data_IF_240957993992
#
_entry.id   IF_240957993992
#
_cell.length_a   1.000
_cell.length_b   1.000
_cell.length_c   1.000
_cell.angle_alpha   90.00
_cell.angle_beta   90.00
_cell.angle_gamma   90.00
#
_symmetry.space_group_name_H-M   'P 1'
#
loop_
_entity.id
_entity.type
_entity.pdbx_description
1 polymer ?
#
# COMPACT_ATOMS: atom_id res chain seq x y z
N UNK A 1 -12.62 -11.46 1.31
CA UNK A 1 -12.56 -12.74 0.57
C UNK A 1 -13.75 -13.16 0.81
N UNK A 2 -14.66 -13.78 1.62
CA UNK A 2 -16.13 -14.01 1.88
C UNK A 2 -16.63 -12.56 1.04
N UNK A 3 -16.56 -11.56 2.00
CA UNK A 3 -17.27 -10.65 0.91
C UNK A 3 -16.49 -9.58 -0.18
N UNK A 4 -15.77 -10.32 -1.02
CA UNK A 4 -15.66 -9.77 -2.34
C UNK A 4 -15.00 -10.52 -3.10
N UNK A 5 -15.34 -12.00 -2.73
CA UNK A 5 -15.36 -13.16 -3.97
C UNK A 5 -16.55 -13.09 -4.67
N UNK A 6 -16.32 -13.75 -6.08
CA UNK A 6 -17.43 -12.96 -7.32
C UNK A 6 -18.26 -14.01 -6.94
N UNK A 7 -18.53 -15.50 -6.24
CA UNK A 7 -19.80 -16.03 -5.65
C UNK A 7 -20.55 -14.93 -4.94
N UNK A 8 -20.71 -13.85 -4.33
CA UNK A 8 -21.28 -13.21 -3.36
C UNK A 8 -21.68 -11.89 -4.25
N UNK A 9 -21.27 -11.18 -5.59
CA UNK A 9 -20.63 -10.03 -6.18
C UNK A 9 -22.23 -9.72 -6.23
N UNK A 10 -23.19 -10.38 -6.73
CA UNK A 10 -24.83 -10.07 -7.24
C UNK A 10 -25.65 -9.45 -6.24
N UNK A 11 -25.46 -9.94 -4.65
CA UNK A 11 -25.71 -9.42 -3.80
C UNK A 11 -25.74 -8.13 -2.91
N UNK A 12 -24.42 -7.76 -2.87
CA UNK A 12 -23.82 -6.74 -2.24
C UNK A 12 -23.88 -5.22 -3.40
N UNK A 13 -24.65 -4.72 -4.35
CA UNK A 13 -24.51 -4.14 -5.51
C UNK A 13 -25.23 -2.66 -4.47
N UNK A 14 -25.90 -2.49 -3.63
CA UNK A 14 -25.85 -0.83 -3.16
C UNK A 14 -26.34 -1.35 -1.62
N UNK A 15 -26.88 -2.23 -1.03
CA UNK A 15 -27.23 -1.59 0.25
C UNK A 15 -26.91 -2.78 1.32
N UNK A 16 -26.64 -2.13 2.63
CA UNK A 16 -25.68 -2.65 3.84
C UNK A 16 -26.50 -3.91 4.31
N UNK A 17 -25.65 -4.80 3.97
CA UNK A 17 -25.80 -6.90 3.85
C UNK A 17 -26.37 -6.95 5.42
N UNK A 18 -27.51 -7.42 5.87
CA UNK A 18 -28.32 -7.70 7.03
C UNK A 18 -27.05 -7.92 7.40
N UNK A 19 -27.00 -7.56 9.31
CA UNK A 19 -26.05 -8.09 10.05
C UNK A 19 -25.78 -9.63 10.55
N UNK A 20 -26.97 -9.98 10.33
CA UNK A 20 -26.90 -11.44 10.53
C UNK A 20 -26.53 -12.06 9.43
N UNK A 21 -26.20 -11.69 8.23
CA UNK A 21 -25.76 -12.29 6.40
C UNK A 21 -24.23 -11.82 6.65
N UNK A 22 -23.19 -11.52 7.43
CA UNK A 22 -22.22 -10.92 7.20
C UNK A 22 -21.12 -12.07 8.01
N UNK A 23 -20.63 -12.29 7.50
CA UNK A 23 -19.33 -13.55 7.25
C UNK A 23 -18.73 -13.67 9.09
N UNK A 24 -19.33 -15.10 9.75
CA UNK A 24 -18.50 -15.25 10.81
C UNK A 24 -16.84 -15.52 10.48
N UNK A 25 -15.91 -14.84 11.48
CA UNK A 25 -15.07 -15.33 11.36
C UNK A 25 -14.71 -16.58 12.51
N UNK A 26 -14.91 -18.09 13.19
CA UNK A 26 -14.58 -18.80 13.12
C UNK A 26 -13.44 -18.82 13.90
N UNK A 27 -12.45 -18.84 15.51
CA UNK A 27 -11.70 -19.00 15.83
C UNK A 27 -10.40 -20.19 15.60
N UNK A 28 -11.15 -20.85 15.72
CA UNK A 28 -10.00 -22.38 14.84
C UNK A 28 -10.01 -22.29 13.60
N UNK A 29 -10.53 -21.34 12.81
CA UNK A 29 -10.07 -21.26 11.63
C UNK A 29 -9.10 -20.57 11.38
N UNK A 30 -9.22 -19.30 12.16
CA UNK A 30 -7.92 -18.57 12.39
C UNK A 30 -6.58 -19.10 12.90
N UNK A 31 -6.74 -19.64 14.27
CA UNK A 31 -5.80 -20.39 15.23
C UNK A 31 -5.43 -21.40 13.67
N UNK A 32 -6.46 -21.97 13.08
CA UNK A 32 -5.22 -22.92 12.06
C UNK A 32 -4.65 -22.55 11.03
N UNK A 33 -4.83 -21.58 10.54
CA UNK A 33 -3.78 -20.84 9.43
C UNK A 33 -2.82 -19.91 10.12
N UNK A 34 -3.24 -19.84 11.25
CA UNK A 34 -1.84 -18.91 12.05
C UNK A 34 -0.92 -20.06 12.70
N UNK A 35 -1.13 -21.46 13.09
CA UNK A 35 -0.29 -22.42 13.91
C UNK A 35 0.43 -22.85 12.43
N UNK A 36 -0.17 -22.91 11.39
CA UNK A 36 0.22 -23.08 10.07
C UNK A 36 1.02 -22.27 9.21
N UNK A 37 0.94 -21.02 9.06
CA UNK A 37 2.27 -20.02 8.86
C UNK A 37 3.09 -20.44 9.71
N UNK A 38 2.57 -20.67 11.44
CA UNK A 38 4.04 -20.96 12.47
C UNK A 38 4.80 -21.79 11.98
N UNK A 39 4.18 -23.00 11.68
CA UNK A 39 5.00 -24.41 11.01
C UNK A 39 5.88 -23.99 9.73
N UNK A 40 5.70 -23.29 9.08
CA UNK A 40 6.03 -23.50 7.79
C UNK A 40 7.34 -22.63 7.75
N UNK A 41 7.04 -21.09 9.05
CA UNK A 41 8.56 -20.53 8.92
C UNK A 41 9.34 -21.36 9.64
N UNK A 42 9.09 -21.75 11.12
CA UNK A 42 9.74 -22.35 12.43
C UNK A 42 10.58 -23.94 11.50
N UNK A 43 10.06 -24.19 10.96
CA UNK A 43 10.23 -25.24 9.73
C UNK A 43 11.24 -25.32 9.24
N UNK A 44 11.21 -24.59 8.13
CA UNK A 44 12.12 -23.95 6.91
C UNK A 44 13.40 -23.09 7.17
N UNK A 45 12.92 -22.47 8.15
CA UNK A 45 14.17 -21.60 8.55
C UNK A 45 15.04 -22.15 9.94
N UNK A 46 16.02 -22.82 10.19
CA UNK A 46 17.06 -22.55 10.49
C UNK A 46 17.53 -20.97 11.09
N UNK A 47 17.23 -20.94 12.62
CA UNK A 47 17.62 -19.52 13.23
C UNK A 47 18.19 -19.61 14.50
N UNK A 48 19.41 -18.74 14.87
CA UNK A 48 19.94 -18.63 15.92
C UNK A 48 19.26 -17.94 17.06
N UNK A 49 18.79 -18.55 17.87
CA UNK A 49 18.25 -17.76 18.84
C UNK A 49 18.76 -16.97 20.18
N UNK A 50 20.62 -17.34 19.57
CA UNK A 50 21.01 -15.94 20.70
C UNK A 50 21.70 -15.14 19.79
N UNK A 51 21.13 -14.90 18.50
CA UNK A 51 21.27 -13.31 17.42
C UNK A 51 19.79 -13.10 17.83
N UNK A 52 20.62 -11.37 18.35
CA UNK A 52 18.84 -10.89 18.40
C UNK A 52 18.75 -10.07 17.73
N UNK A 53 19.66 -9.75 16.41
CA UNK A 53 18.94 -8.91 15.65
C UNK A 53 19.34 -9.93 13.94
N UNK A 54 18.31 -10.01 13.10
CA UNK A 54 18.34 -10.43 12.13
C UNK A 54 19.85 -10.12 10.91
N UNK A 55 20.19 -10.69 10.21
CA UNK A 55 21.42 -10.86 9.11
C UNK A 55 20.58 -11.09 8.04
N UNK A 56 20.89 -10.79 7.17
CA UNK A 56 20.81 -10.62 5.60
C UNK A 56 20.37 -11.92 5.26
N UNK A 57 20.85 -12.75 5.42
CA UNK A 57 21.30 -14.63 4.99
C UNK A 57 20.02 -14.51 5.57
N UNK A 58 19.42 -14.61 6.75
CA UNK A 58 17.92 -14.63 7.86
C UNK A 58 17.06 -14.34 6.38
N UNK A 59 16.86 -12.87 6.55
CA UNK A 59 16.14 -12.00 5.61
C UNK A 59 15.68 -13.08 4.38
N UNK A 60 17.18 -13.20 3.22
CA UNK A 60 16.59 -13.92 2.22
C UNK A 60 16.25 -15.09 2.48
N UNK A 61 16.58 -15.95 3.34
CA UNK A 61 15.96 -17.43 3.64
C UNK A 61 14.42 -17.23 3.97
N UNK A 62 14.40 -16.39 4.83
CA UNK A 62 12.80 -16.26 5.01
C UNK A 62 11.90 -15.39 3.63
N UNK A 63 12.44 -14.74 2.83
CA UNK A 63 11.73 -14.68 1.12
C UNK A 63 11.79 -15.65 0.27
N UNK A 64 12.88 -16.46 0.51
CA UNK A 64 12.97 -17.75 -0.34
C UNK A 64 12.07 -18.55 -0.15
N UNK A 65 11.51 -18.79 1.41
CA UNK A 65 10.63 -19.81 2.08
C UNK A 65 9.35 -19.12 1.47
N UNK A 66 9.02 -18.08 1.40
CA UNK A 66 7.70 -17.23 1.09
C UNK A 66 7.69 -18.01 -0.69
N UNK A 67 8.56 -17.33 -1.06
CA UNK A 67 8.39 -17.21 -2.59
C UNK A 67 8.61 -18.35 -3.58
N UNK A 68 9.54 -19.26 -2.71
CA UNK A 68 9.59 -20.87 -3.18
C UNK A 68 8.17 -21.75 -3.20
N UNK A 69 7.05 -20.87 -1.61
CA UNK A 69 5.47 -21.51 -1.53
C UNK A 69 4.73 -21.03 -2.61
N UNK A 70 4.68 -19.87 -3.06
CA UNK A 70 3.76 -19.07 -4.32
C UNK A 70 4.22 -20.12 -5.61
N UNK A 71 2.56 -20.04 -6.01
CA UNK A 71 2.36 -20.79 -7.07
C UNK A 71 3.35 -19.84 -8.44
N UNK A 72 3.64 -21.01 -8.96
CA UNK A 72 4.65 -20.45 -10.14
C UNK A 72 4.11 -19.47 -11.49
N UNK A 73 3.00 -19.49 -11.43
CA UNK A 73 2.21 -19.12 -13.22
C UNK A 73 0.53 -18.44 -12.48
N UNK A 74 0.74 -17.47 -11.88
CA UNK A 74 -0.89 -16.46 -11.84
C UNK A 74 -0.41 -15.25 -11.90
N UNK A 75 -1.65 -14.18 -12.46
CA UNK A 75 -1.93 -12.90 -12.62
C UNK A 75 -1.34 -12.35 -11.46
N UNK A 76 -0.23 -11.38 -11.45
CA UNK A 76 0.43 -10.54 -10.59
C UNK A 76 -0.60 -9.90 -9.81
N UNK A 77 -0.90 -8.74 -10.83
CA UNK A 77 -1.94 -7.88 -10.56
C UNK A 77 -3.04 -8.36 -10.01
N UNK A 78 -3.53 -9.65 -9.77
CA UNK A 78 -5.29 -9.93 -9.50
C UNK A 78 -5.24 -9.24 -8.11
N UNK A 79 -6.58 -8.63 -8.24
CA UNK A 79 -6.79 -8.09 -6.63
C UNK A 79 -7.08 -9.50 -5.32
N UNK A 80 -7.13 -8.73 -4.50
CA UNK A 80 -6.76 -9.68 -3.04
C UNK A 80 -5.53 -11.08 -3.19
N UNK A 81 -4.82 -10.23 -3.08
CA UNK A 81 -3.21 -11.48 -2.96
C UNK A 81 -2.57 -10.73 -1.90
N UNK A 82 -2.85 -9.61 -1.17
CA UNK A 82 -1.86 -8.90 -0.75
C UNK A 82 -1.49 -9.41 1.25
N UNK A 83 -2.83 -10.59 1.11
CA UNK A 83 -2.93 -10.92 2.45
C UNK A 83 -2.28 -12.51 2.80
N UNK A 84 -1.86 -12.50 4.24
CA UNK A 84 -1.58 -14.21 4.41
C UNK A 84 -2.43 -14.78 4.19
N UNK A 85 -3.97 -14.48 4.20
CA UNK A 85 -4.98 -15.83 4.35
C UNK A 85 -4.60 -16.25 2.53
N UNK A 86 -4.10 -15.72 1.60
CA UNK A 86 -4.26 -15.61 -0.09
C UNK A 86 -3.05 -16.56 -0.10
N UNK A 87 -1.78 -16.13 0.89
CA UNK A 87 -0.84 -16.84 0.49
C UNK A 87 -1.14 -18.41 1.26
N UNK A 88 -2.05 -18.89 2.46
CA UNK A 88 -2.37 -19.69 3.57
C UNK A 88 -3.08 -20.58 2.40
N UNK A 89 -4.49 -20.15 1.67
CA UNK A 89 -5.38 -20.40 1.31
C UNK A 89 -5.22 -20.87 -0.37
N UNK A 90 -4.54 -19.74 -1.25
CA UNK A 90 -4.40 -20.07 -2.14
C UNK A 90 -2.77 -20.16 -2.98
N UNK A 91 -1.62 -19.78 -1.97
CA UNK A 91 -0.33 -20.11 -2.27
C UNK A 91 -0.03 -18.82 -3.46
N UNK A 92 -0.79 -17.30 -3.32
CA UNK A 92 -0.32 -15.99 -4.29
C UNK A 92 -0.01 -15.50 -3.59
N UNK A 93 0.50 -14.01 -3.94
CA UNK A 93 0.43 -12.82 -3.45
C UNK A 93 1.08 -12.34 -4.17
N UNK A 94 0.63 -10.38 -3.70
CA UNK A 94 1.22 -9.52 -4.65
C UNK A 94 2.73 -9.28 -4.39
N UNK A 95 3.54 -8.13 -5.43
CA UNK A 95 4.90 -7.04 -4.75
C UNK A 95 4.50 -6.92 -3.13
N UNK A 96 3.40 -6.02 -2.43
CA UNK A 96 3.52 -5.99 -1.38
C UNK A 96 3.05 -6.98 -0.34
N UNK A 97 1.91 -8.23 -0.60
CA UNK A 97 2.00 -9.32 0.43
C UNK A 97 3.23 -9.88 0.04
N UNK A 98 4.01 -10.25 -0.66
CA UNK A 98 5.43 -11.04 -0.24
C UNK A 98 6.44 -10.31 0.93
N UNK A 99 6.47 -8.71 0.24
CA UNK A 99 7.29 -7.97 1.06
C UNK A 99 6.66 -7.95 2.88
N UNK A 100 5.66 -7.90 3.09
CA UNK A 100 4.80 -8.03 4.75
C UNK A 100 4.98 -9.33 5.08
N UNK A 101 4.39 -10.61 4.24
CA UNK A 101 4.82 -11.99 4.60
C UNK A 101 6.07 -12.13 5.22
N UNK A 102 7.19 -11.77 4.77
CA UNK A 102 8.41 -11.79 4.93
C UNK A 102 8.97 -10.71 6.87
N UNK A 103 8.04 -9.81 6.33
CA UNK A 103 8.29 -9.28 7.84
C UNK A 103 7.22 -10.17 9.01
N UNK A 104 6.18 -11.12 8.43
CA UNK A 104 5.51 -11.42 9.40
C UNK A 104 6.69 -12.64 9.92
N UNK A 105 7.57 -13.35 8.96
CA UNK A 105 7.93 -14.48 9.10
C UNK A 105 9.12 -13.91 9.72
N UNK A 106 9.65 -12.82 9.59
CA UNK A 106 10.67 -12.64 10.93
C UNK A 106 10.04 -12.04 12.41
N UNK A 107 9.05 -12.17 12.30
CA UNK A 107 8.61 -11.11 13.77
C UNK A 107 7.97 -13.11 14.59
N UNK A 108 7.48 -14.22 13.59
CA UNK A 108 7.31 -15.45 13.87
C UNK A 108 8.61 -15.96 14.63
N UNK A 109 9.76 -15.68 13.68
CA UNK A 109 10.72 -16.44 14.42
C UNK A 109 11.87 -15.49 15.63
N UNK A 110 11.16 -14.44 15.61
CA UNK A 110 11.40 -13.85 17.31
C UNK A 110 12.59 -12.39 16.51
N UNK A 111 12.67 -11.87 15.36
CA UNK A 111 13.41 -10.84 14.91
C UNK A 111 12.91 -9.51 15.03
N UNK A 112 12.57 -9.06 16.04
CA UNK A 112 11.35 -7.71 16.10
C UNK A 112 12.29 -6.49 15.04
N UNK A 113 13.76 -6.59 14.97
CA UNK A 113 14.16 -5.58 14.18
C UNK A 113 14.17 -5.32 12.67
N UNK A 114 13.25 -6.82 12.25
CA UNK A 114 13.14 -6.35 10.90
C UNK A 114 11.42 -5.55 10.64
N UNK A 115 11.69 -4.75 9.88
CA UNK A 115 10.41 -4.20 9.20
C UNK A 115 10.42 -3.30 8.00
N UNK A 116 8.86 -3.59 7.35
CA UNK A 116 8.52 -2.84 6.35
C UNK A 116 8.98 -1.80 5.88
N UNK A 117 9.77 -1.26 4.61
CA UNK A 117 9.83 -0.56 4.33
C UNK A 117 9.07 -0.11 2.89
N UNK A 118 8.17 1.09 2.63
CA UNK A 118 7.32 1.82 1.79
C UNK A 118 7.66 3.21 0.86
N UNK A 119 7.92 2.63 -0.37
CA UNK A 119 7.46 3.48 -1.25
C UNK A 119 6.34 3.80 -1.48
N UNK A 120 6.27 4.25 -3.18
CA UNK A 120 4.92 4.72 -3.19
C UNK A 120 4.71 3.59 -4.38
N UNK A 121 5.51 2.74 -4.67
CA UNK A 121 4.90 1.53 -5.24
C UNK A 121 5.73 0.04 -5.59
N UNK A 122 6.16 0.32 -4.22
CA UNK A 122 7.62 -0.95 -4.00
C UNK A 122 7.75 -0.71 -2.73
N UNK A 123 8.06 -2.00 -1.77
CA UNK A 123 7.98 -2.92 -0.94
C UNK A 123 9.12 -3.47 -0.25
N UNK A 124 9.66 -3.45 0.07
CA UNK A 124 11.13 -3.63 0.92
C UNK A 124 10.98 -4.19 2.52
N UNK A 125 12.04 -4.64 2.94
CA UNK A 125 12.47 -4.80 4.30
C UNK A 125 14.04 -3.79 5.12
N UNK A 126 13.89 -3.50 6.19
CA UNK A 126 15.05 -2.86 6.69
C UNK A 126 15.13 -3.80 7.65
N UNK A 127 16.40 -3.66 8.51
CA UNK A 127 16.96 -4.68 9.52
C UNK A 127 18.15 -3.86 10.50
N UNK A 128 18.79 -5.38 10.94
CA UNK A 128 20.02 -4.93 12.16
C UNK A 128 19.63 -4.51 13.18
N UNK A 129 20.78 -3.81 13.38
CA UNK A 129 20.89 -3.04 15.31
C UNK A 129 20.45 -1.78 15.13
N UNK A 130 20.57 -0.91 14.11
CA UNK A 130 20.60 0.08 13.25
C UNK A 130 18.94 0.51 12.56
N UNK A 131 18.86 -1.06 12.43
CA UNK A 131 17.56 -0.47 11.14
C UNK A 131 17.72 0.31 9.72
N UNK A 132 18.79 -0.01 9.49
CA UNK A 132 20.15 0.72 8.65
C UNK A 132 20.02 -0.24 7.34
N UNK A 133 20.25 -1.52 7.14
CA UNK A 133 20.38 -2.47 6.47
C UNK A 133 18.90 -2.94 5.59
N UNK A 134 19.31 -3.12 4.22
CA UNK A 134 18.12 -2.93 3.57
C UNK A 134 18.12 -4.32 2.56
N UNK A 135 17.02 -4.75 2.45
CA UNK A 135 17.09 -5.84 1.22
C UNK A 135 15.43 -6.32 0.62
N UNK A 136 15.75 -6.07 -0.70
CA UNK A 136 14.66 -6.81 -1.52
C UNK A 136 14.37 -8.05 -1.26
N UNK A 137 13.20 -8.24 -1.34
CA UNK A 137 12.56 -9.87 -1.12
C UNK A 137 11.45 -9.83 -1.64
N UNK A 138 10.75 -8.87 -2.43
CA UNK A 138 10.06 -9.16 -3.19
C UNK A 138 10.79 -8.87 -5.39
N UNK A 139 9.34 -9.23 -6.21
CA UNK A 139 9.69 -8.62 -7.53
C UNK A 139 8.95 -7.22 -7.62
N UNK A 140 9.75 -6.34 -8.73
CA UNK A 140 8.95 -5.18 -8.96
C UNK A 140 8.82 -5.20 -10.58
N UNK A 141 7.66 -4.71 -10.81
CA UNK A 141 7.01 -4.47 -12.46
C UNK A 141 7.25 -6.15 -13.25
N UNK A 142 7.41 -6.14 -14.34
CA UNK A 142 7.06 -7.22 -15.68
C UNK A 142 8.95 -7.54 -15.78
N UNK A 143 10.14 -7.05 -14.61
CA UNK A 143 11.28 -7.53 -15.32
C UNK A 143 11.71 -9.29 -14.50
N UNK A 144 12.65 -10.05 -15.77
CA UNK A 144 13.28 -11.10 -15.07
C UNK A 144 14.09 -11.13 -14.32
N UNK A 145 14.98 -10.51 -13.50
CA UNK A 145 15.72 -9.79 -12.84
C UNK A 145 15.33 -10.25 -11.51
N UNK A 146 15.67 -10.88 -10.78
CA UNK A 146 15.38 -11.40 -9.43
C UNK A 146 16.48 -10.64 -8.23
N UNK A 147 15.89 -9.43 -7.54
CA UNK A 147 16.93 -8.47 -6.94
C UNK A 147 16.78 -8.81 -5.57
N UNK A 148 15.90 -9.87 -5.16
CA UNK A 148 15.59 -10.42 -3.98
C UNK A 148 16.92 -10.48 -2.86
N UNK A 149 17.53 -10.27 -1.99
CA UNK A 149 18.34 -10.21 -1.17
C UNK A 149 19.57 -9.32 -1.44
N UNK A 150 19.39 -8.26 -2.64
CA UNK A 150 20.46 -7.27 -2.92
C UNK A 150 19.83 -6.22 -1.95
N UNK A 151 21.07 -5.02 -1.77
CA UNK A 151 20.40 -3.46 -1.02
C UNK A 151 19.82 -2.72 -1.98
N UNK A 152 19.04 -1.71 -1.96
CA UNK A 152 18.20 -1.15 -2.57
C UNK A 152 19.13 0.01 -3.05
N UNK A 153 20.32 0.61 -2.44
CA UNK A 153 21.61 1.43 -2.94
C UNK A 153 22.13 1.77 -4.50
N UNK A 154 22.02 0.52 -5.40
CA UNK A 154 21.69 1.20 -7.04
C UNK A 154 20.11 1.96 -7.52
N UNK A 155 19.42 2.41 -7.18
CA UNK A 155 17.60 2.80 -7.02
C UNK A 155 18.00 3.79 -6.67
N UNK A 156 18.48 3.79 -5.55
CA UNK A 156 18.73 5.63 -4.45
C UNK A 156 19.88 6.14 -5.87
N UNK A 157 20.44 5.22 -5.91
CA UNK A 157 21.89 5.79 -6.41
C UNK A 157 21.21 6.75 -7.67
N UNK A 158 21.10 5.86 -8.73
CA UNK A 158 19.80 6.38 -9.92
C UNK A 158 19.09 7.81 -9.96
N UNK A 159 18.44 8.21 -8.57
CA UNK A 159 17.44 8.87 -8.06
C UNK A 159 16.34 8.51 -9.05
N UNK A 160 15.85 7.08 -8.85
CA UNK A 160 14.53 6.77 -9.11
C UNK A 160 13.01 6.61 -8.32
N UNK A 161 12.05 7.17 -8.62
CA UNK A 161 10.95 7.24 -8.04
C UNK A 161 10.31 6.47 -7.28
N UNK A 162 10.41 5.24 -7.75
CA UNK A 162 10.04 3.81 -6.91
C UNK A 162 11.36 3.55 -5.60
N UNK A 163 12.00 4.12 -5.18
CA UNK A 163 12.75 4.24 -3.93
C UNK A 163 13.24 5.40 -3.15
N UNK A 164 11.89 6.48 -4.01
CA UNK A 164 11.81 7.87 -3.19
C UNK A 164 12.89 8.50 -2.61
N UNK A 165 14.39 8.60 -3.23
CA UNK A 165 15.35 9.04 -3.50
C UNK A 165 15.40 8.47 -1.86
N UNK A 166 15.25 7.50 -1.06
CA UNK A 166 15.88 6.97 0.17
C UNK A 166 15.20 7.89 1.17
N UNK A 167 13.71 7.99 0.76
CA UNK A 167 12.93 8.70 1.75
C UNK A 167 11.88 7.79 1.52
N UNK A 168 11.96 6.85 2.12
CA UNK A 168 10.80 5.94 2.31
C UNK A 168 9.81 5.64 3.20
N UNK A 169 8.35 5.43 3.26
CA UNK A 169 8.11 5.06 4.84
C UNK A 169 9.14 3.79 5.20
N UNK A 170 9.54 4.11 6.60
CA UNK A 170 9.99 2.97 7.14
C UNK A 170 8.78 2.45 8.76
N UNK A 171 8.36 1.99 8.68
CA UNK A 171 7.28 1.20 9.20
C UNK A 171 7.44 1.43 10.67
N UNK A 172 7.05 0.92 11.77
CA UNK A 172 6.71 0.54 13.13
C UNK A 172 6.07 -0.76 12.92
N UNK A 173 5.65 -1.55 13.81
CA UNK A 173 4.52 -2.84 13.67
C UNK A 173 3.10 -1.97 13.69
N UNK A 174 3.17 -0.93 14.30
CA UNK A 174 1.94 0.23 14.33
C UNK A 174 0.83 -0.32 12.81
N UNK A 175 1.99 0.93 11.92
CA UNK A 175 2.53 1.32 10.48
C UNK A 175 2.34 0.18 9.75
N UNK A 176 2.84 -0.93 10.15
CA UNK A 176 2.46 -2.14 9.50
C UNK A 176 1.09 -2.59 9.13
N UNK A 177 0.45 -2.64 10.36
CA UNK A 177 -1.15 -2.30 10.71
C UNK A 177 -1.52 -1.40 9.65
N UNK A 178 -1.51 -0.54 9.47
CA UNK A 178 -1.58 1.00 8.77
C UNK A 178 -1.58 0.08 7.58
N UNK A 179 -0.52 -0.49 6.91
CA UNK A 179 -0.18 -0.68 5.71
C UNK A 179 -1.30 -1.78 5.40
N UNK A 180 -1.06 -3.29 6.03
CA UNK A 180 -2.23 -3.79 6.11
C UNK A 180 -4.17 -3.42 5.78
N UNK A 181 -4.00 -2.35 6.64
CA UNK A 181 -5.24 -2.00 6.46
C UNK A 181 -5.56 -0.57 5.02
N UNK A 182 -4.55 -0.31 5.04
CA UNK A 182 -4.58 0.52 3.60
C UNK A 182 -4.41 -0.26 2.47
N UNK A 183 -3.93 -1.64 2.60
CA UNK A 183 -3.70 -2.79 1.53
C UNK A 183 -4.96 -3.40 1.23
N UNK A 184 -6.35 -3.27 2.10
CA UNK A 184 -7.70 -3.72 2.09
C UNK A 184 -8.43 -3.28 0.93
N UNK A 185 -8.73 -4.06 -0.42
CA UNK A 185 -9.25 -3.79 -1.38
C UNK A 185 -10.96 -4.23 -1.63
N UNK A 186 -11.27 -3.24 -1.44
CA UNK A 186 -13.26 -3.63 -1.37
C UNK A 186 -13.15 -3.87 -2.34
N UNK A 187 -13.33 -3.88 -4.28
CA UNK A 187 -13.32 -3.83 -5.34
C UNK A 187 -13.89 -5.22 -5.23
N UNK A 188 -15.26 -5.47 -6.23
CA UNK A 188 -15.82 -6.27 -6.40
C UNK A 188 -15.40 -6.45 -8.40
N UNK A 189 -15.14 -5.24 -8.81
CA UNK A 189 -15.01 -5.67 -10.05
C UNK A 189 -14.60 -4.23 -10.55
N UNK A 190 -14.27 -4.07 -11.68
CA UNK A 190 -13.90 -2.64 -11.99
C UNK A 190 -15.00 -1.03 -12.12
N UNK A 191 -16.17 -1.52 -11.55
CA UNK A 191 -17.12 -0.10 -11.01
C UNK A 191 -17.62 -0.34 -9.97
N UNK A 192 -17.57 -1.66 -9.23
CA UNK A 192 -18.02 -1.35 -7.71
C UNK A 192 -17.53 -2.24 -6.61
N UNK A 193 -17.82 -1.46 -5.72
CA UNK A 193 -17.12 -1.94 -4.28
C UNK A 193 -17.83 -2.55 -3.02
N UNK A 194 -17.62 -3.25 -2.49
CA UNK A 194 -18.16 -4.03 -1.21
C UNK A 194 -18.35 -3.31 -0.20
N UNK A 195 -19.12 -2.63 -0.11
CA UNK A 195 -19.92 -1.51 0.99
C UNK A 195 -19.25 -1.62 2.36
N UNK A 196 -19.32 -2.98 3.05
CA UNK A 196 -19.00 -3.56 4.42
C UNK A 196 -17.09 -3.53 4.19
N UNK A 197 -17.05 -3.55 2.85
CA UNK A 197 -15.09 -3.78 3.06
C UNK A 197 -14.64 -2.15 2.97
N UNK A 198 -15.29 -1.41 2.34
CA UNK A 198 -14.71 -0.16 2.77
C UNK A 198 -15.13 0.47 3.80
N UNK A 199 -16.05 0.16 4.47
CA UNK A 199 -16.85 0.96 5.78
C UNK A 199 -15.66 0.22 6.88
N UNK A 200 -15.07 -1.06 6.72
CA UNK A 200 -14.61 -1.71 7.81
C UNK A 200 -12.71 -1.23 7.29
N UNK A 201 -12.57 -0.71 5.98
CA UNK A 201 -11.05 0.17 5.76
C UNK A 201 -11.54 1.25 6.31
N UNK A 202 -12.48 1.95 6.29
CA UNK A 202 -12.63 3.78 6.51
C UNK A 202 -12.31 3.79 8.30
N UNK A 203 -12.97 2.69 9.02
CA UNK A 203 -12.96 2.50 10.69
C UNK A 203 -11.83 2.56 11.49
N UNK A 204 -10.90 1.50 10.50
CA UNK A 204 -10.21 0.92 10.90
C UNK A 204 -8.74 1.72 10.44
N UNK A 205 -8.66 2.87 9.59
CA UNK A 205 -7.70 3.86 9.12
C UNK A 205 -8.15 5.15 10.35
N UNK A 206 -9.60 4.79 10.79
CA UNK A 206 -9.75 6.13 11.99
C UNK A 206 -9.31 5.97 12.97
N UNK A 207 -9.25 4.94 13.84
CA UNK A 207 -8.63 4.01 14.86
C UNK A 207 -7.12 4.21 14.42
N UNK A 208 -6.80 4.01 13.42
CA UNK A 208 -5.12 4.28 13.57
C UNK A 208 -5.12 5.57 13.35
N UNK A 209 -5.51 6.55 12.88
CA UNK A 209 -5.45 8.01 12.93
C UNK A 209 -5.04 8.23 14.34
N UNK A 210 -6.44 7.91 15.40
CA UNK A 210 -6.91 8.22 16.57
C UNK A 210 -5.77 8.41 17.46
N UNK A 211 -5.17 7.04 16.70
CA UNK A 211 -3.95 6.73 17.92
C UNK A 211 -2.73 7.10 17.23
N UNK A 212 -2.76 8.27 16.47
CA UNK A 212 -1.43 9.21 15.79
C UNK A 212 -0.53 8.01 14.76
N UNK A 213 -0.98 6.89 14.48
CA UNK A 213 0.13 5.91 14.03
C UNK A 213 -0.48 6.45 12.13
N UNK A 214 -0.90 7.10 11.87
CA UNK A 214 -0.75 7.56 10.41
C UNK A 214 0.05 8.66 10.18
N UNK A 215 0.32 9.05 11.17
CA UNK A 215 1.06 10.76 11.30
C UNK A 215 2.07 10.36 10.26
N UNK A 216 3.07 9.48 9.80
CA UNK A 216 4.11 9.47 9.22
C UNK A 216 3.50 8.51 8.35
N UNK A 217 2.76 8.61 7.82
CA UNK A 217 2.27 7.36 6.08
C UNK A 217 1.33 8.28 5.56
N UNK A 218 2.00 9.20 4.83
CA UNK A 218 1.40 10.16 3.93
C UNK A 218 0.23 9.35 3.03
N UNK A 219 0.23 8.15 2.54
CA UNK A 219 -0.49 7.62 1.34
C UNK A 219 -1.43 6.74 2.24
N UNK A 220 -1.50 6.65 3.39
CA UNK A 220 -2.94 6.18 4.43
C UNK A 220 -4.03 6.81 4.30
N UNK A 221 -2.80 8.27 5.21
CA UNK A 221 -3.71 9.98 5.36
C UNK A 221 -4.61 10.15 4.03
N UNK A 222 -3.78 9.80 3.02
CA UNK A 222 -4.71 10.01 1.42
C UNK A 222 -5.81 9.14 1.13
N UNK A 223 -5.69 8.04 1.85
CA UNK A 223 -6.25 6.92 1.14
C UNK A 223 -7.83 6.91 2.64
N UNK A 224 -7.64 7.20 3.61
CA UNK A 224 -8.55 7.68 4.48
C UNK A 224 -9.00 9.56 3.93
N UNK A 225 -8.69 10.59 3.18
CA UNK A 225 -8.79 10.97 2.52
C UNK A 225 -10.47 10.79 1.66
N UNK A 226 -9.80 9.59 0.64
CA UNK A 226 -10.42 9.46 -0.36
C UNK A 226 -11.90 8.85 -0.23
N UNK A 227 -11.85 7.54 1.04
CA UNK A 227 -12.86 7.01 1.75
C UNK A 227 -14.31 8.45 2.22
N UNK A 228 -13.72 9.15 3.07
CA UNK A 228 -14.33 10.39 3.61
C UNK A 228 -14.52 11.15 2.17
N UNK A 229 -14.02 11.56 1.32
CA UNK A 229 -14.47 12.23 0.25
C UNK A 229 -16.28 11.21 -0.43
N UNK A 230 -16.07 9.99 -0.43
CA UNK A 230 -17.12 8.99 -0.67
C UNK A 230 -17.96 8.63 0.15
N UNK A 231 -17.50 8.56 1.68
CA UNK A 231 -18.82 8.50 2.56
C UNK A 231 -18.09 9.21 4.05
N UNK A 232 -18.28 10.58 4.08
CA UNK A 232 -18.31 11.53 5.38
C UNK A 232 -18.97 10.74 6.47
N UNK A 233 -17.85 11.06 7.68
CA UNK A 233 -18.10 10.97 9.01
C UNK A 233 -18.44 12.14 9.73
N UNK A 234 -19.71 12.31 10.32
CA UNK A 234 -19.86 12.82 11.50
C UNK A 234 -18.91 13.40 12.76
N UNK A 235 -17.99 14.28 12.87
CA UNK A 235 -17.67 14.37 13.63
C UNK A 235 -16.58 13.99 13.33
N UNK A 236 -16.16 13.82 12.25
CA UNK A 236 -14.86 13.05 11.90
C UNK A 236 -14.25 15.40 11.12
N UNK A 237 -12.67 14.76 10.49
CA UNK A 237 -12.09 16.11 10.09
C UNK A 237 -12.58 15.75 8.53
N UNK A 238 -12.76 16.72 7.77
CA UNK A 238 -12.81 17.20 6.99
C UNK A 238 -11.47 16.22 5.81
N UNK A 239 -12.42 15.58 4.28
CA UNK A 239 -11.41 14.98 3.63
C UNK A 239 -10.50 16.07 3.06
N UNK A 240 -10.07 17.25 3.01
CA UNK A 240 -9.52 18.08 2.36
C UNK A 240 -8.63 18.34 2.84
N UNK A 241 -8.83 18.44 4.37
CA UNK A 241 -8.08 18.36 5.81
C UNK A 241 -6.72 17.13 5.70
N UNK A 242 -7.49 16.08 5.25
CA UNK A 242 -6.71 15.08 5.36
C UNK A 242 -5.77 14.94 3.94
N UNK A 243 -5.80 15.58 3.09
CA UNK A 243 -5.08 15.62 2.19
C UNK A 243 -4.17 16.53 2.53
N UNK A 244 -4.35 17.90 3.17
CA UNK A 244 -3.40 18.61 3.50
C UNK A 244 -2.49 17.89 4.33
N UNK A 245 -3.26 17.12 5.01
CA UNK A 245 -1.99 16.63 6.16
C UNK A 245 -1.08 15.54 5.96
N UNK A 246 -1.53 14.74 4.51
CA UNK A 246 -0.77 14.03 3.80
C UNK A 246 0.48 14.75 3.14
N UNK A 247 0.22 15.59 2.65
CA UNK A 247 1.09 17.16 2.24
C UNK A 247 2.51 17.27 3.21
N UNK A 248 1.76 17.39 4.22
CA UNK A 248 2.43 18.11 5.47
C UNK A 248 3.16 16.91 5.93
N UNK A 249 2.81 15.66 6.41
CA UNK A 249 3.74 14.71 6.68
C UNK A 249 4.36 13.86 5.41
N UNK A 250 4.02 14.27 4.59
CA UNK A 250 5.50 14.01 3.71
C UNK A 250 6.48 15.39 3.93
N UNK A 251 6.08 16.76 3.37
CA UNK A 251 7.01 17.50 3.63
C UNK A 251 8.00 17.45 5.20
N UNK A 252 7.34 17.13 6.10
CA UNK A 252 7.42 17.23 7.64
C UNK A 252 8.95 15.71 7.87
N UNK A 253 8.41 14.46 7.35
CA UNK A 253 8.97 13.24 7.10
C UNK A 253 9.67 12.93 6.29
N UNK A 254 9.85 13.14 5.00
CA UNK A 254 10.47 12.79 4.03
C UNK A 254 10.74 13.59 2.82
N UNK A 255 10.71 14.56 3.78
CA UNK A 255 11.76 16.18 3.08
C UNK A 255 10.99 16.32 1.50
N UNK A 256 9.71 16.21 1.48
CA UNK A 256 8.81 16.74 0.41
C UNK A 256 9.30 15.65 -0.92
N UNK A 257 9.41 14.72 -0.63
CA UNK A 257 9.95 13.38 -1.84
C UNK A 257 8.42 12.44 -2.11
N UNK A 258 7.65 12.49 -1.58
CA UNK A 258 6.35 11.75 -2.23
C UNK A 258 5.49 12.81 -3.37
N UNK A 259 4.93 11.92 -3.81
CA UNK A 259 4.33 12.39 -4.92
C UNK A 259 2.71 12.34 -5.33
N UNK A 260 2.54 10.99 -4.80
CA UNK A 260 0.88 11.00 -4.06
C UNK A 260 0.43 11.65 -3.54
N UNK A 261 0.38 12.34 -2.30
CA UNK A 261 -0.21 13.19 -1.70
C UNK A 261 -0.66 14.49 -2.20
N UNK A 262 0.25 15.29 -3.26
CA UNK A 262 -0.27 15.93 -4.41
C UNK A 262 -1.52 15.79 -5.15
N UNK A 263 -1.20 14.24 -5.84
CA UNK A 263 -1.89 14.14 -7.14
C UNK A 263 -3.84 13.55 -6.12
N UNK A 264 -3.62 12.32 -5.16
CA UNK A 264 -4.90 12.64 -4.12
C UNK A 264 -5.77 14.12 -4.47
N UNK A 265 -4.72 15.39 -3.83
CA UNK A 265 -4.85 16.40 -3.05
C UNK A 265 -5.98 17.24 -5.09
N UNK A 266 -4.84 17.08 -5.89
CA UNK A 266 -5.32 17.50 -7.37
C UNK A 266 -6.55 16.78 -7.67
N UNK A 267 -6.89 15.30 -7.86
CA UNK A 267 -7.87 14.52 -8.02
C UNK A 267 -8.75 14.58 -7.18
N UNK A 268 -9.05 15.39 -6.07
CA UNK A 268 -10.32 15.85 -5.47
C UNK A 268 -10.88 17.12 -5.90
N UNK A 269 -9.82 18.02 -5.64
CA UNK A 269 -10.11 19.40 -6.23
C UNK A 269 -10.75 19.47 -7.57
N UNK A 270 -10.12 18.15 -9.09
CA UNK A 270 -10.94 18.27 -9.75
C UNK A 270 -12.02 17.14 -10.14
N UNK A 271 -12.69 16.75 -9.18
CA UNK A 271 -14.17 16.16 -8.71
C UNK A 271 -14.96 17.14 -8.60
N UNK A 272 -14.40 17.78 -7.60
CA UNK A 272 -14.97 18.82 -6.97
C UNK A 272 -15.12 20.38 -7.64
N UNK A 273 -14.61 20.25 -9.64
CA UNK A 273 -14.85 21.45 -9.88
C UNK A 273 -14.10 22.46 -9.52
N UNK A 274 -12.76 22.34 -8.29
CA UNK A 274 -11.85 23.17 -8.53
C UNK A 274 -10.82 23.52 -9.12
N UNK A 275 -10.78 23.76 -10.29
CA UNK A 275 -9.65 23.44 -11.30
C UNK A 275 -8.85 24.26 -11.02
N UNK A 276 -8.87 25.43 -10.57
CA UNK A 276 -7.61 25.95 -10.31
C UNK A 276 -6.39 25.77 -8.66
N UNK A 277 -7.07 25.21 -7.89
CA UNK A 277 -6.54 24.27 -6.83
C UNK A 277 -6.05 23.00 -7.29
N UNK A 278 -6.90 22.31 -8.76
CA UNK A 278 -6.40 20.74 -9.31
C UNK A 278 -4.99 21.43 -9.94
N UNK A 279 -5.31 22.19 -10.34
CA UNK A 279 -3.83 22.57 -11.34
C UNK A 279 -2.75 22.78 -10.63
N UNK A 280 -3.11 23.83 -9.02
CA UNK A 280 -1.89 24.18 -8.14
C UNK A 280 -1.80 22.86 -7.79
N UNK A 281 -2.32 21.72 -7.39
CA UNK A 281 -1.78 20.39 -6.81
C UNK A 281 -1.00 19.66 -7.40
N UNK A 282 -1.33 19.89 -8.65
CA UNK A 282 -0.46 18.95 -10.21
C UNK A 282 0.89 19.75 -10.36
N UNK A 283 0.63 20.83 -10.25
CA UNK A 283 2.16 22.45 -10.52
C UNK A 283 2.53 21.43 -9.40
N UNK A 284 2.28 21.00 -7.75
CA UNK A 284 3.24 21.06 -6.74
C UNK A 284 4.11 19.53 -6.96
N UNK A 285 2.57 18.35 -7.34
CA UNK A 285 3.10 16.96 -7.65
C UNK A 285 4.22 17.40 -8.57
N UNK A 286 4.62 17.80 -9.81
CA UNK A 286 5.64 18.31 -10.81
C UNK A 286 6.63 18.77 -10.56
N UNK A 287 6.51 19.31 -9.36
CA UNK A 287 7.57 20.55 -8.67
C UNK A 287 8.80 19.04 -7.59
N UNK A 288 7.84 18.39 -7.46
CA UNK A 288 8.38 16.76 -6.66
C UNK A 288 9.11 16.39 -7.60
N UNK A 289 8.67 15.36 -8.97
CA UNK A 289 8.90 14.33 -9.62
C UNK A 289 9.88 15.07 -11.05
N UNK A 290 10.32 16.52 -10.67
CA UNK A 290 11.27 16.69 -11.35
C UNK A 290 12.46 16.70 -10.60
N UNK A 291 12.76 15.98 -9.40
CA UNK A 291 13.49 15.92 -8.72
C UNK A 291 14.45 14.42 -8.91
N UNK A 292 13.32 13.69 -10.03
CA UNK A 292 13.73 12.09 -9.91
C UNK A 292 14.18 11.67 -11.64
N UNK A 293 15.33 11.12 -11.47
CA UNK A 293 15.19 10.70 -13.35
C UNK A 293 14.12 9.25 -13.54
N UNK A 294 13.56 9.79 -14.61
CA UNK A 294 12.62 8.97 -15.01
C UNK A 294 13.44 7.27 -15.38
N UNK A 295 12.53 6.10 -14.69
CA UNK A 295 13.56 4.65 -15.67
C UNK A 295 12.48 3.88 -15.68
N UNK A 296 12.66 2.77 -16.41
CA UNK A 296 11.34 1.70 -16.85
C UNK A 296 10.41 1.38 -15.55
N UNK A 297 10.87 0.91 -14.70
CA UNK A 297 10.66 1.03 -13.52
C UNK A 297 9.68 2.14 -12.45
N UNK A 298 9.73 3.59 -13.25
CA UNK A 298 8.99 4.38 -12.37
C UNK A 298 7.53 4.25 -13.66
N UNK A 299 7.13 3.23 -13.90
CA UNK A 299 5.87 3.15 -15.21
C UNK A 299 4.66 3.65 -14.09
N UNK A 300 4.39 3.31 -13.33
CA UNK A 300 2.71 3.60 -12.74
C UNK A 300 3.12 5.33 -12.71
N UNK A 301 3.83 5.98 -11.79
CA UNK A 301 4.00 7.26 -11.88
C UNK A 301 3.68 8.10 -12.87
N UNK A 302 4.11 7.20 -14.64
CA UNK A 302 4.70 8.09 -15.41
C UNK A 302 2.89 8.16 -16.04
N UNK A 303 2.47 6.62 -15.90
CA UNK A 303 0.62 6.67 -16.57
C UNK A 303 0.07 8.09 -15.68
N UNK A 304 0.24 8.13 -14.50
CA UNK A 304 -0.73 9.02 -13.30
C UNK A 304 -0.60 10.53 -14.26
N UNK A 305 1.07 11.00 -14.56
CA UNK A 305 1.11 12.20 -14.91
C UNK A 305 0.77 11.85 -16.77
N UNK A 306 0.82 11.08 -17.30
CA UNK A 306 0.00 10.91 -18.49
C UNK A 306 -1.08 10.94 -18.76
N UNK A 307 -1.89 10.34 -17.83
CA UNK A 307 -3.42 10.71 -17.48
C UNK A 307 -3.78 12.14 -17.13
N UNK A 308 -3.59 12.36 -16.23
CA UNK A 308 -3.46 14.33 -15.65
C UNK A 308 -3.24 15.16 -17.05
N UNK A 309 -1.98 14.88 -17.78
CA UNK A 309 -1.44 15.73 -18.64
C UNK A 309 -2.44 15.39 -20.13
N UNK A 310 -3.02 14.42 -20.48
CA UNK A 310 -3.14 14.59 -21.64
C UNK A 310 -5.16 14.19 -21.44
N UNK A 311 -5.71 13.65 -20.33
CA UNK A 311 -7.19 13.27 -20.31
C UNK A 311 -7.58 14.72 -19.58
N UNK A 312 -7.37 14.96 -18.25
CA UNK A 312 -7.72 15.63 -17.20
C UNK A 312 -7.68 17.26 -17.56
N UNK A 313 -6.39 17.57 -17.79
CA UNK A 313 -6.39 18.84 -18.17
C UNK A 313 -6.96 19.56 -19.25
N UNK A 314 -7.02 18.53 -20.60
CA UNK A 314 -7.55 18.70 -21.90
C UNK A 314 -9.27 18.85 -21.55
N UNK A 315 -9.72 18.06 -20.85
CA UNK A 315 -10.93 18.18 -19.86
C UNK A 315 -11.14 19.11 -19.45
N UNK A 316 -10.39 19.92 -18.50
CA UNK A 316 -11.23 21.27 -18.14
C UNK A 316 -11.05 22.25 -19.12
N UNK A 317 -10.05 22.53 -19.85
CA UNK A 317 -9.91 23.32 -20.57
C UNK A 317 -11.27 23.41 -21.63
N UNK A 318 -11.77 21.96 -21.98
CA UNK A 318 -12.69 22.33 -22.66
C UNK A 318 -14.21 22.83 -22.10
N UNK A 319 -13.97 22.22 -20.86
CA UNK A 319 -15.34 22.44 -19.90
C UNK A 319 -15.30 24.25 -19.86
N UNK A 320 -14.43 24.70 -19.26
CA UNK A 320 -13.76 26.16 -18.77
C UNK A 320 -14.41 26.65 -20.50
N UNK A 321 -13.83 26.99 -21.55
CA UNK A 321 -13.82 27.36 -22.84
C UNK A 321 -15.04 27.07 -22.84
N UNK A 322 -16.00 25.94 -22.88
CA UNK A 322 -17.46 25.96 -23.61
C UNK A 322 -18.31 26.74 -22.75
N UNK A 323 -18.12 27.76 -21.76
CA UNK A 323 -19.08 28.70 -21.36
C UNK A 323 -20.40 28.29 -20.73
N UNK A 324 -20.51 27.02 -20.20
CA UNK A 324 -21.82 26.36 -19.68
C UNK A 324 -20.79 27.02 -18.01
N UNK A 325 -21.33 27.92 -17.48
CA UNK A 325 -21.00 28.55 -16.36
C UNK A 325 -21.90 27.62 -15.62
N UNK A 326 -21.28 26.68 -14.60
CA UNK A 326 -22.00 25.97 -14.19
C UNK A 326 -22.75 26.04 -12.26
#
# INVERSE_FOLDING_TARGET
NSLTSRSNAALQVFEPIEQNSLPILELETVETLYNKFHSIMKTAVNFNKAKIFATRDLVKRVSDVIWNSLTRSYYKDRAHLQSLYSYLTGSKLDCFGVAFAVVAGCQTLGYNDVHLALSEDHAWVVFGEHGVETAEVTWHGKGNEDKRGQEIGKGVSSRSWLYVNNKPVICTRQMEVAALVSAINPSLNSTHDAFEVSLLQQELLWLLYDLGHLKKYPMAIGNLGDLEEISSKEGRVPCKTLFEEAIASARTYYNNQHVYPYTYQGGYFYRNKMYKEAFESWANASDVIRLYNYSRDDEEIYKEFLEIANELIPHIMKVESSGFSA
#
